data_IF_490654376475
#
_entry.id   IF_490654376475
#
_cell.length_a   1.000
_cell.length_b   1.000
_cell.length_c   1.000
_cell.angle_alpha   90.00
_cell.angle_beta   90.00
_cell.angle_gamma   90.00
#
_symmetry.space_group_name_H-M   'P 1'
#
loop_
_entity.id
_entity.type
_entity.pdbx_description
1 polymer ?
#
# COMPACT_ATOMS: atom_id res chain seq x y z
N UNK A 1 13.64 9.43 19.05
CA UNK A 1 13.13 10.51 19.67
C UNK A 1 12.81 11.23 18.69
N UNK A 2 11.30 11.89 19.14
CA UNK A 2 11.03 12.71 17.71
C UNK A 2 11.68 14.00 17.92
N UNK A 3 12.72 14.17 16.90
CA UNK A 3 13.41 15.56 16.74
C UNK A 3 12.86 16.35 15.75
N UNK A 4 11.98 15.45 14.77
CA UNK A 4 11.66 16.31 13.84
C UNK A 4 10.82 15.63 12.39
N UNK A 5 9.42 16.28 12.73
CA UNK A 5 8.29 14.82 12.17
C UNK A 5 8.38 15.47 10.07
N UNK A 6 8.68 16.41 10.20
CA UNK A 6 8.94 16.36 8.06
C UNK A 6 9.97 15.89 8.06
N UNK A 7 11.00 15.93 8.72
CA UNK A 7 12.50 15.26 8.15
C UNK A 7 12.28 13.70 8.76
N UNK A 8 11.57 13.27 9.40
CA UNK A 8 11.10 11.54 9.18
C UNK A 8 10.11 11.24 8.22
N UNK A 9 9.09 11.95 8.17
CA UNK A 9 8.01 12.23 6.64
C UNK A 9 8.81 11.45 5.38
N UNK A 10 9.64 12.49 5.20
CA UNK A 10 10.64 12.95 3.99
C UNK A 10 11.73 11.74 3.85
N UNK A 11 12.71 11.18 4.86
CA UNK A 11 13.61 10.78 4.27
C UNK A 11 13.66 9.26 5.10
N UNK A 12 12.39 8.82 6.26
CA UNK A 12 11.89 7.64 7.05
C UNK A 12 11.09 6.95 6.65
N UNK A 13 9.68 7.41 6.30
CA UNK A 13 8.50 7.29 6.22
C UNK A 13 8.57 6.49 4.86
N UNK A 14 7.93 5.12 4.57
CA UNK A 14 7.73 3.99 3.34
C UNK A 14 6.16 4.13 3.16
N UNK A 15 6.09 3.28 2.27
CA UNK A 15 4.30 3.11 2.09
C UNK A 15 3.81 1.75 2.79
N UNK A 16 4.72 0.93 3.72
CA UNK A 16 4.35 -0.11 5.11
C UNK A 16 4.03 0.96 6.17
N UNK A 17 4.29 2.57 6.16
CA UNK A 17 3.81 3.23 7.11
C UNK A 17 2.52 4.08 7.19
N UNK A 18 1.61 3.79 6.15
CA UNK A 18 0.54 4.12 5.70
C UNK A 18 -0.09 3.29 6.16
N UNK A 19 -1.61 3.82 7.09
CA UNK A 19 -2.32 2.90 7.96
C UNK A 19 -4.12 2.88 6.91
N UNK A 20 -4.24 4.17 6.73
CA UNK A 20 -5.49 5.01 6.09
C UNK A 20 -5.34 5.91 4.64
N UNK A 21 -6.11 5.31 3.77
CA UNK A 21 -5.88 6.47 1.88
C UNK A 21 -7.61 6.66 1.80
N UNK A 22 -7.77 7.98 1.89
CA UNK A 22 -8.91 8.51 1.37
C UNK A 22 -8.71 9.34 -0.20
N UNK A 23 -9.78 8.48 -0.78
CA UNK A 23 -9.71 9.42 -2.50
C UNK A 23 -10.81 9.72 -2.74
N UNK A 24 -11.15 10.97 -3.05
CA UNK A 24 -12.49 11.87 -2.95
C UNK A 24 -13.58 11.23 -1.56
N UNK A 25 -12.99 11.68 -0.72
CA UNK A 25 -14.58 11.49 0.52
C UNK A 25 -14.08 10.13 0.69
N UNK A 26 -13.93 8.85 -0.15
CA UNK A 26 -13.93 7.44 -0.13
C UNK A 26 -12.69 6.74 0.66
N UNK A 27 -12.74 5.89 1.53
CA UNK A 27 -12.35 5.19 2.05
C UNK A 27 -11.24 3.77 1.33
N UNK A 28 -10.31 4.11 0.71
CA UNK A 28 -9.73 3.01 -0.05
C UNK A 28 -8.85 1.58 0.75
N UNK A 29 -8.33 2.00 2.25
CA UNK A 29 -7.35 1.27 2.37
C UNK A 29 -7.94 2.09 4.01
N UNK A 30 -8.26 1.06 4.82
CA UNK A 30 -8.05 1.30 6.79
C UNK A 30 -7.44 -0.18 7.12
N UNK A 31 -6.90 0.27 7.98
CA UNK A 31 -6.43 -0.20 9.11
C UNK A 31 -5.27 -1.03 8.40
N UNK A 32 -4.64 -0.62 7.25
CA UNK A 32 -3.55 -1.52 6.22
C UNK A 32 -4.52 -2.51 5.51
N UNK A 33 -5.65 -2.14 5.68
CA UNK A 33 -6.66 -3.63 4.42
C UNK A 33 -6.69 -2.47 3.61
N UNK A 34 -6.55 -3.20 2.24
CA UNK A 34 -6.88 -2.37 1.32
C UNK A 34 -8.64 -2.59 0.99
N UNK A 35 -9.25 -1.67 0.61
CA UNK A 35 -11.00 -2.01 0.56
C UNK A 35 -10.79 -2.15 -0.78
N UNK A 36 -10.19 -1.64 -1.99
CA UNK A 36 -10.44 -1.56 -3.49
C UNK A 36 -9.89 -2.50 -4.21
N UNK A 37 -9.28 -3.64 -4.10
CA UNK A 37 -8.27 -4.95 -4.56
C UNK A 37 -8.51 -5.82 -4.22
N UNK A 38 -8.62 -6.64 -4.69
CA UNK A 38 -8.36 -8.57 -4.37
C UNK A 38 -7.10 -8.53 -4.17
N UNK A 39 -6.36 -8.91 -3.19
CA UNK A 39 -4.98 -8.97 -3.21
C UNK A 39 -4.61 -10.59 -3.38
N UNK A 40 -5.23 -11.42 -3.56
CA UNK A 40 -4.99 -12.72 -3.57
C UNK A 40 -4.90 -13.17 -5.43
N UNK A 41 -6.68 -12.52 -5.63
CA UNK A 41 -6.33 -12.49 -6.98
C UNK A 41 -5.46 -11.53 -7.79
N UNK A 42 -4.81 -10.15 -7.54
CA UNK A 42 -3.89 -9.45 -7.86
C UNK A 42 -2.72 -10.52 -8.02
N UNK A 43 -2.30 -11.31 -7.04
CA UNK A 43 -0.78 -12.09 -6.93
C UNK A 43 -1.02 -13.30 -7.82
N UNK A 44 -2.41 -14.00 -8.19
CA UNK A 44 -2.35 -14.86 -8.69
C UNK A 44 -2.95 -14.47 -10.00
N UNK A 45 -2.86 -13.50 -10.43
CA UNK A 45 -3.11 -12.92 -12.01
C UNK A 45 -1.38 -12.66 -12.50
N UNK A 46 -0.83 -11.60 -11.03
CA UNK A 46 0.52 -11.45 -11.73
C UNK A 46 1.78 -13.25 -12.07
N UNK A 47 1.29 -14.19 -11.15
CA UNK A 47 1.86 -15.23 -11.17
C UNK A 47 1.36 -15.72 -12.40
N UNK A 48 0.41 -16.07 -12.79
CA UNK A 48 0.16 -16.37 -14.43
C UNK A 48 0.98 -15.87 -15.30
N UNK A 49 1.48 -14.80 -15.36
CA UNK A 49 1.57 -14.00 -16.38
C UNK A 49 3.22 -14.23 -16.54
N UNK A 50 4.08 -14.29 -15.10
CA UNK A 50 5.43 -14.51 -14.74
C UNK A 50 5.71 -16.06 -15.14
N UNK A 51 4.61 -17.00 -15.25
CA UNK A 51 5.09 -18.62 -15.79
C UNK A 51 4.84 -18.93 -17.43
N UNK A 52 3.52 -18.07 -17.90
CA UNK A 52 3.53 -17.75 -19.31
C UNK A 52 5.44 -17.02 -19.67
N UNK A 53 5.63 -16.15 -19.04
CA UNK A 53 7.43 -15.74 -19.65
C UNK A 53 8.54 -16.48 -19.30
N UNK A 54 8.25 -18.04 -18.60
CA UNK A 54 8.98 -18.86 -18.65
C UNK A 54 9.16 -19.90 -19.75
#
# INVERSE_FOLDING_TARGET
PITNVISHIVYSANGNDVETTIVDGKIVMLDREVLTVDEEKALDKVQKIVDELR
#
